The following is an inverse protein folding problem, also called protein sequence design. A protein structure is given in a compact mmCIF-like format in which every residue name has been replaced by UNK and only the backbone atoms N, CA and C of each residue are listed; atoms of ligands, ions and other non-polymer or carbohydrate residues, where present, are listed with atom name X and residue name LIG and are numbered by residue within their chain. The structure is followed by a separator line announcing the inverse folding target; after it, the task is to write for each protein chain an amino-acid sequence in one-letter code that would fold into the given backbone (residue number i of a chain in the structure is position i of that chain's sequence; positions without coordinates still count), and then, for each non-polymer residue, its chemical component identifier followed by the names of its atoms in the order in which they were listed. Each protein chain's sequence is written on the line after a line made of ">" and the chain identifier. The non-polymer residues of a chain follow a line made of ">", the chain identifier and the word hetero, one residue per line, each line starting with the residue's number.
data_IF_623126673450
#
_entry.id   IF_623126673450
#
_cell.length_a   1.000
_cell.length_b   1.000
_cell.length_c   1.000
_cell.angle_alpha   90.00
_cell.angle_beta   90.00
_cell.angle_gamma   90.00
#
_symmetry.space_group_name_H-M   'P 1'
#
loop_
_entity.id
_entity.type
_entity.pdbx_description
1 polymer ?
#
# COMPACT_ATOMS: atom_id res chain seq x y z
N UNK A 1 6.89 13.31 -9.54
CA UNK A 1 7.95 12.05 -8.79
C UNK A 1 8.08 11.85 -7.41
N UNK A 2 7.74 10.99 -6.74
CA UNK A 2 8.12 10.50 -5.51
C UNK A 2 10.15 11.12 -5.15
N UNK A 3 10.40 11.80 -3.89
CA UNK A 3 11.54 11.65 -3.88
C UNK A 3 11.52 11.30 -2.03
N UNK A 4 12.88 10.66 -1.80
CA UNK A 4 13.65 9.88 -0.73
C UNK A 4 12.60 10.40 0.20
N UNK A 5 12.81 12.00 0.62
CA UNK A 5 12.16 12.98 1.80
C UNK A 5 10.51 12.20 2.51
N UNK A 6 10.05 12.67 0.98
CA UNK A 6 8.57 11.94 1.22
C UNK A 6 8.80 10.18 1.55
N UNK A 7 8.57 10.11 1.06
CA UNK A 7 8.78 8.56 1.87
C UNK A 7 9.10 8.11 2.94
N UNK A 8 10.55 9.04 3.11
CA UNK A 8 11.02 8.69 4.87
C UNK A 8 9.92 9.00 5.90
N UNK A 9 9.53 10.53 5.47
CA UNK A 9 8.58 11.00 6.46
C UNK A 9 7.45 10.79 6.59
N UNK A 10 6.70 10.22 5.29
CA UNK A 10 5.24 9.57 5.30
C UNK A 10 4.97 8.29 5.96
N UNK A 11 6.08 6.91 5.51
CA UNK A 11 6.07 6.06 5.76
C UNK A 11 6.36 5.88 7.48
N UNK A 12 7.23 7.04 8.01
CA UNK A 12 7.85 6.79 9.54
C UNK A 12 6.17 6.70 10.35
N UNK A 13 5.15 7.49 9.79
CA UNK A 13 4.07 7.48 10.77
C UNK A 13 3.48 6.52 10.38
N UNK A 14 2.59 6.44 9.13
CA UNK A 14 1.01 5.54 9.17
C UNK A 14 1.29 5.05 7.77
N UNK A 15 2.42 5.14 7.36
CA UNK A 15 2.54 4.49 6.07
C UNK A 15 1.55 5.60 4.84
N UNK A 16 1.60 5.13 3.84
CA UNK A 16 0.87 5.56 2.75
C UNK A 16 0.22 4.89 1.60
N UNK A 17 -0.42 5.39 0.53
CA UNK A 17 -0.73 4.95 0.09
C UNK A 17 -0.46 5.80 -1.61
N UNK A 18 -0.11 5.22 -2.71
CA UNK A 18 0.53 5.67 -4.02
C UNK A 18 -0.20 5.29 -5.00
N UNK A 19 -0.24 6.50 -6.19
CA UNK A 19 -0.93 5.95 -7.48
C UNK A 19 -0.02 6.47 -8.29
N UNK A 20 0.64 5.95 -9.49
CA UNK A 20 2.00 6.37 -10.30
C UNK A 20 2.57 7.19 -9.55
N UNK A 21 3.55 6.67 -8.36
CA UNK A 21 4.29 7.99 -7.71
C UNK A 21 3.40 8.89 -7.03
N UNK A 22 2.45 9.08 -6.87
CA UNK A 22 1.64 10.54 -6.03
C UNK A 22 0.80 9.54 -5.23
N UNK A 23 0.73 10.92 -3.74
CA UNK A 23 0.14 10.46 -2.53
C UNK A 23 -1.51 10.13 -2.91
N UNK A 24 -2.21 9.37 -2.34
CA UNK A 24 -4.06 9.09 -2.72
C UNK A 24 -4.33 8.52 -1.59
N UNK A 25 -5.89 9.35 -1.20
CA UNK A 25 -6.36 9.73 -0.19
C UNK A 25 -7.92 9.28 -0.43
N UNK A 26 -8.21 7.95 -0.87
CA UNK A 26 -9.80 8.00 -1.23
C UNK A 26 -10.73 7.87 -0.32
N UNK A 27 -11.78 8.13 -0.22
CA UNK A 27 -12.84 8.34 0.21
C UNK A 27 -13.94 7.01 0.38
N UNK A 28 -13.67 6.25 -0.62
CA UNK A 28 -14.97 4.83 -0.61
C UNK A 28 -13.96 3.76 -1.19
N UNK A 29 -14.53 2.74 -1.06
CA UNK A 29 -13.84 1.40 -1.47
C UNK A 29 -13.26 0.90 -0.67
N UNK A 30 -12.14 -0.21 -0.93
CA UNK A 30 -11.36 -1.04 -0.03
C UNK A 30 -10.19 -1.18 -1.20
N UNK A 31 -9.02 -1.31 -0.17
CA UNK A 31 -7.43 -1.39 -1.14
C UNK A 31 -7.18 -2.90 -0.11
N UNK A 32 -6.90 -3.72 -1.47
CA UNK A 32 -6.36 -5.00 -1.10
C UNK A 32 -4.69 -5.24 -1.95
N UNK A 33 -3.64 -5.91 -1.19
CA UNK A 33 -2.71 -5.79 -1.77
C UNK A 33 -2.18 -7.22 -2.28
N UNK A 34 -1.89 -6.54 -3.47
CA UNK A 34 -1.85 -8.31 -4.15
C UNK A 34 -0.49 -9.35 -4.24
N UNK A 35 0.76 -8.26 -4.12
CA UNK A 35 2.15 -8.58 -4.15
C UNK A 35 2.84 -7.93 -3.68
N UNK A 36 4.03 -7.70 -3.14
CA UNK A 36 4.58 -6.91 -1.99
C UNK A 36 6.58 -7.41 -2.19
N UNK A 37 6.85 -6.47 -1.60
CA UNK A 37 8.33 -6.42 -1.33
C UNK A 37 9.16 -5.63 -0.22
N UNK A 38 10.24 -6.49 0.51
CA UNK A 38 11.12 -5.96 1.42
C UNK A 38 11.84 -5.15 0.97
N UNK A 39 12.09 -3.88 1.40
CA UNK A 39 13.55 -3.06 0.70
C UNK A 39 13.85 -2.38 1.78
N UNK A 40 15.29 -2.48 1.91
CA UNK A 40 16.54 -2.03 3.07
C UNK A 40 16.64 0.05 3.06
N UNK A 41 16.49 0.09 1.94
CA UNK A 41 16.73 1.55 1.51
C UNK A 41 15.22 2.00 1.15
N UNK A 42 15.31 3.66 0.94
CA UNK A 42 14.30 4.31 0.74
C UNK A 42 14.43 4.30 -0.86
N UNK A 43 16.06 4.04 -1.59
CA UNK A 43 15.99 4.30 -3.12
C UNK A 43 15.33 2.97 -3.47
N UNK A 44 15.50 1.91 -2.85
CA UNK A 44 15.03 0.74 -3.29
C UNK A 44 13.41 0.32 -2.86
N UNK A 45 13.00 1.25 -2.15
CA UNK A 45 11.33 1.33 -2.04
C UNK A 45 11.03 2.43 -3.23
N UNK A 46 11.19 3.63 -3.73
CA UNK A 46 11.59 3.88 -4.86
C UNK A 46 11.10 3.29 -5.97
N UNK A 47 11.95 2.45 -6.09
CA UNK A 47 12.23 2.04 -7.46
C UNK A 47 11.19 0.71 -7.69
N UNK A 48 10.81 0.07 -6.24
CA UNK A 48 9.37 -0.85 -6.38
C UNK A 48 8.20 -0.29 -6.53
N UNK A 49 7.82 0.87 -5.80
CA UNK A 49 6.76 1.91 -6.27
C UNK A 49 7.23 1.79 -8.06
N UNK A 50 7.95 2.58 -8.31
CA UNK A 50 7.90 2.77 -10.03
C UNK A 50 7.74 1.22 -10.64
N UNK A 51 8.38 0.06 -10.21
CA UNK A 51 7.82 -1.37 -10.88
C UNK A 51 6.62 -1.67 -11.04
N UNK A 52 6.03 -1.63 -9.83
CA UNK A 52 4.67 -1.59 -9.48
C UNK A 52 3.41 -1.01 -10.39
N UNK A 53 3.85 0.23 -10.66
CA UNK A 53 2.81 1.03 -10.57
C UNK A 53 1.52 1.43 -10.24
N UNK A 54 0.87 2.17 -10.82
CA UNK A 54 -0.95 2.03 -10.09
C UNK A 54 -0.47 2.26 -8.60
N UNK A 55 -1.33 1.44 -8.11
CA UNK A 55 -2.05 1.61 -6.58
C UNK A 55 -0.70 1.26 -5.43
N UNK A 56 0.26 1.69 -4.63
CA UNK A 56 1.14 1.34 -4.04
C UNK A 56 1.03 1.51 -2.61
N UNK A 57 1.43 0.81 -1.98
CA UNK A 57 1.48 1.10 -0.25
C UNK A 57 2.62 0.86 0.31
N UNK A 58 3.50 1.82 0.71
CA UNK A 58 4.40 1.85 1.29
C UNK A 58 4.90 2.49 3.05
N UNK A 59 5.36 1.47 3.86
CA UNK A 59 4.70 1.69 5.13
C UNK A 59 6.36 1.03 5.80
N UNK A 60 7.42 1.46 6.88
CA UNK A 60 8.48 1.41 7.08
C UNK A 60 8.18 1.05 8.71
N UNK A 61 8.35 -0.22 9.14
CA UNK A 61 8.79 -0.63 10.46
C UNK A 61 10.46 -0.99 10.40
N UNK A 62 10.84 -1.12 11.96
CA UNK A 62 12.23 -1.91 12.04
C UNK A 62 13.58 -1.56 10.99
N UNK A 63 13.19 -0.71 10.40
CA UNK A 63 14.18 0.04 9.64
C UNK A 63 14.15 -0.60 7.91
N UNK A 64 12.83 -1.44 7.71
CA UNK A 64 12.63 -2.30 6.44
C UNK A 64 11.47 -1.60 6.01
N UNK A 65 11.72 -1.17 4.54
CA UNK A 65 10.46 -0.30 3.76
C UNK A 65 9.74 -1.61 3.02
N UNK A 66 8.40 -1.56 3.74
CA UNK A 66 7.56 -2.50 2.89
C UNK A 66 6.52 -2.02 1.76
N UNK A 67 7.06 -2.43 0.06
CA UNK A 67 6.34 -1.88 -0.60
C UNK A 67 5.32 -3.09 -1.00
N UNK A 68 3.81 -2.56 -1.02
CA UNK A 68 3.04 -3.44 -1.61
C UNK A 68 2.32 -2.79 -2.65
N UNK A 69 2.31 -4.03 -3.58
CA UNK A 69 1.19 -3.31 -5.15
C UNK A 69 -0.12 -4.05 -4.68
N UNK A 70 -0.95 -2.83 -4.55
CA UNK A 70 -2.12 -2.78 -4.38
C UNK A 70 -3.64 -2.50 -5.16
N UNK A 71 -4.60 -3.18 -5.24
CA UNK A 71 -5.75 -2.70 -5.94
C UNK A 71 -6.96 -2.10 -5.03
N UNK A 72 -7.38 -1.50 -5.66
CA UNK A 72 -8.59 -0.34 -5.16
C UNK A 72 -10.19 -1.36 -5.58
N UNK A 73 -10.93 -1.87 -5.00
CA UNK A 73 -12.36 -2.55 -5.35
C UNK A 73 -13.23 -1.90 -4.49
N UNK A 74 -14.80 -1.89 -5.52
CA UNK A 74 -15.85 -1.13 -4.45
C UNK A 74 -16.47 -1.85 -3.09
N UNK A 75 -16.15 -2.83 -3.12
CA UNK A 75 -17.12 -4.06 -2.18
C UNK A 75 -16.16 -4.49 -1.32
N UNK A 76 -16.51 -5.00 0.17
CA UNK A 76 -15.55 -5.81 1.22
C UNK A 76 -15.53 -7.27 0.84
N UNK A 77 -16.80 -7.63 -0.22
CA UNK A 77 -16.84 -8.85 -0.24
C UNK A 77 -15.88 -9.18 -1.23
N UNK A 78 -15.57 -7.99 -2.52
CA UNK A 78 -14.77 -8.36 -3.63
C UNK A 78 -13.08 -8.21 -2.94
N UNK A 79 -12.91 -6.97 -1.77
CA UNK A 79 -11.68 -7.21 -1.53
C UNK A 79 -11.10 -8.48 -0.50
N UNK A 80 -12.09 -8.72 0.38
CA UNK A 80 -12.00 -10.15 1.21
C UNK A 80 -11.20 -11.22 -0.53
N UNK A 81 -12.09 -11.34 -1.22
CA UNK A 81 -11.97 -12.74 -2.07
C UNK A 81 -10.67 -12.49 -2.46
N UNK A 82 -10.51 -11.16 -3.14
CA UNK A 82 -8.91 -11.06 -3.29
C UNK A 82 -7.73 -11.15 -2.41
N UNK A 83 -7.93 -11.08 -1.20
CA UNK A 83 -7.37 -10.75 0.44
C UNK A 83 -6.49 -12.15 0.42
N UNK A 84 -8.08 -12.99 0.18
CA UNK A 84 -7.72 -14.50 0.96
C UNK A 84 -6.62 -15.77 -0.01
N UNK A 85 -7.04 -15.11 -1.92
CA UNK A 85 -6.49 -15.04 -2.84
C UNK A 85 -4.86 -15.18 -2.98
N UNK A 86 -3.79 -14.06 -2.76
CA UNK A 86 -3.34 -13.41 -2.46
C UNK A 86 -2.87 -13.59 -0.50
N UNK A 87 -3.35 -14.25 0.08
CA UNK A 87 -2.64 -14.63 1.13
C UNK A 87 -2.36 -13.37 2.02
N UNK A 88 -3.48 -12.45 2.04
CA UNK A 88 -3.03 -11.22 2.98
C UNK A 88 -4.03 -11.24 4.40
N UNK A 89 -3.28 -10.56 5.40
CA UNK A 89 -4.51 -10.84 6.88
C UNK A 89 -4.98 -10.01 6.57
N UNK A 90 -5.35 -9.08 6.35
CA UNK A 90 -6.28 -7.68 5.88
C UNK A 90 -6.44 -7.19 4.56
N UNK A 91 -7.67 -6.50 4.24
CA UNK A 91 -7.70 -5.12 3.64
C UNK A 91 -8.30 -3.89 4.47
N UNK A 92 -8.19 -3.32 3.50
CA UNK A 92 -8.21 -1.47 4.24
C UNK A 92 -9.74 -0.79 3.26
N UNK A 93 -10.65 -0.47 4.59
CA UNK A 93 -11.52 0.40 4.09
C UNK A 93 -11.23 1.59 3.81
N UNK A 94 -11.46 2.53 2.92
CA UNK A 94 -11.24 4.03 3.13
C UNK A 94 -12.08 4.97 3.88
N UNK A 95 -13.41 4.09 3.57
CA UNK A 95 -14.86 5.03 3.53
C UNK A 95 -14.51 5.51 5.65
N UNK A 96 -13.94 4.44 6.11
CA UNK A 96 -14.04 4.57 8.02
C UNK A 96 -12.28 4.52 8.22
N UNK A 97 -11.94 4.18 7.70
CA UNK A 97 -9.82 4.47 7.70
C UNK A 97 -9.97 2.74 8.63
N UNK A 98 -10.69 1.77 8.58
CA UNK A 98 -10.80 0.75 9.25
C UNK A 98 -10.17 -0.70 8.37
N UNK A 99 -9.79 -1.34 8.93
CA UNK A 99 -9.34 -2.83 8.42
C UNK A 99 -10.28 -4.38 8.80
N UNK A 100 -10.38 -5.07 7.92
CA UNK A 100 -11.38 -5.97 7.42
C UNK A 100 -10.51 -6.99 7.75
N UNK A 101 -10.35 -8.54 8.39
CA UNK A 101 -9.68 -8.99 8.31
C UNK A 101 -10.20 -10.40 7.20
N UNK A 102 -9.18 -11.03 6.69
CA UNK A 102 -9.63 -12.34 5.86
C UNK A 102 -9.43 -13.75 5.94
#
# INVERSE_FOLDING_TARGET
>A
MINIRSILKLAENDGMTLKYGKKVNYKSGWQVATDGVECKTAREAINAVKDFGGNCGVWLANGIYYVDKSKRVQTKKQALKIGKACNQISVYGWARGNLAYC
#
